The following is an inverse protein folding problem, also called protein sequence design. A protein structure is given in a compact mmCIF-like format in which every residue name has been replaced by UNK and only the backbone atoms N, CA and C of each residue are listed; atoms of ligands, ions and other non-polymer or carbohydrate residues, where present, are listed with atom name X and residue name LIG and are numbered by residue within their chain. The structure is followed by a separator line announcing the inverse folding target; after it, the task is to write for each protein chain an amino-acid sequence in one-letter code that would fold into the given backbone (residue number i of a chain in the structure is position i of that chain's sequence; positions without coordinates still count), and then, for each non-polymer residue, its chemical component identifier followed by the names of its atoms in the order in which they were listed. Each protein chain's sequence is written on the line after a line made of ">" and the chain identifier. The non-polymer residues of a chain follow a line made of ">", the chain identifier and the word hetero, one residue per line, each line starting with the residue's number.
data_IF_152464057559
#
_entry.id   IF_152464057559
#
_cell.length_a   1.000
_cell.length_b   1.000
_cell.length_c   1.000
_cell.angle_alpha   90.00
_cell.angle_beta   90.00
_cell.angle_gamma   90.00
#
_symmetry.space_group_name_H-M   'P 1'
#
loop_
_entity.id
_entity.type
_entity.pdbx_description
1 polymer ?
#
# COMPACT_ATOMS: atom_id res chain seq x y z
N UNK A 1 28.59 43.79 21.37
CA UNK A 1 27.41 43.26 20.74
C UNK A 1 27.32 42.25 20.73
N UNK A 2 26.83 41.09 21.28
CA UNK A 2 27.05 39.68 20.22
C UNK A 2 25.39 39.62 19.28
N UNK A 3 25.74 39.38 17.85
CA UNK A 3 25.09 39.50 17.37
C UNK A 3 23.95 37.92 17.75
N UNK A 4 23.04 37.80 17.65
CA UNK A 4 21.77 37.22 17.87
C UNK A 4 21.79 36.21 17.26
N UNK A 5 22.10 34.41 17.39
CA UNK A 5 22.82 33.55 16.94
C UNK A 5 21.50 33.16 15.15
N UNK A 6 22.47 33.23 14.22
CA UNK A 6 21.91 33.26 13.18
C UNK A 6 21.41 31.86 12.83
N UNK A 7 19.85 32.01 12.89
CA UNK A 7 19.06 30.79 12.78
C UNK A 7 18.91 29.94 11.04
N UNK A 8 19.72 28.73 11.23
CA UNK A 8 20.01 28.38 9.50
C UNK A 8 18.84 27.61 9.64
N UNK A 9 18.36 27.90 7.89
CA UNK A 9 16.99 26.99 7.25
C UNK A 9 17.25 25.51 7.45
N UNK A 10 18.40 25.07 7.48
CA UNK A 10 18.69 23.70 7.15
C UNK A 10 18.81 22.94 9.08
N UNK A 11 18.98 23.57 9.61
CA UNK A 11 18.60 23.08 11.01
C UNK A 11 17.37 23.26 12.13
N UNK A 12 16.72 24.41 11.60
CA UNK A 12 15.60 25.22 12.41
C UNK A 12 14.41 24.88 11.71
N UNK A 13 13.62 24.18 11.75
CA UNK A 13 11.83 24.23 10.87
C UNK A 13 10.86 25.22 11.56
N UNK A 14 10.58 26.14 10.85
CA UNK A 14 9.22 26.63 11.16
C UNK A 14 8.28 26.42 11.97
N UNK A 15 7.85 24.38 11.43
CA UNK A 15 6.75 23.98 11.69
C UNK A 15 6.98 23.00 12.83
N UNK A 16 6.21 23.58 13.74
CA UNK A 16 6.67 23.17 15.46
C UNK A 16 5.11 22.54 15.45
N UNK A 17 5.12 21.39 16.06
CA UNK A 17 4.10 20.32 16.78
C UNK A 17 3.20 21.02 17.81
N UNK A 18 3.88 20.97 18.68
CA UNK A 18 3.76 21.46 19.98
C UNK A 18 4.37 22.65 20.76
N UNK A 19 4.26 23.10 21.92
CA UNK A 19 4.47 24.38 22.95
C UNK A 19 6.21 23.76 23.28
N UNK A 20 6.04 22.67 23.24
CA UNK A 20 7.58 21.84 24.01
C UNK A 20 8.73 22.21 22.87
N UNK A 21 8.55 22.60 21.78
CA UNK A 21 9.64 22.83 20.60
C UNK A 21 9.88 21.46 19.60
N UNK A 22 9.07 20.45 19.62
CA UNK A 22 8.90 19.42 19.18
C UNK A 22 8.92 20.12 17.51
N UNK A 23 9.63 19.51 16.46
CA UNK A 23 9.45 19.88 15.20
C UNK A 23 8.41 18.69 14.13
N UNK A 24 7.40 19.38 13.62
CA UNK A 24 6.52 18.47 12.68
C UNK A 24 7.05 17.73 11.88
N UNK A 25 8.64 18.35 11.42
CA UNK A 25 9.19 17.48 10.65
C UNK A 25 10.25 16.89 11.05
N UNK A 26 10.74 15.12 10.84
CA UNK A 26 12.18 14.87 11.20
C UNK A 26 13.15 15.60 10.56
N UNK A 27 14.05 15.47 11.29
CA UNK A 27 15.38 16.82 10.96
C UNK A 27 16.37 16.45 9.69
N UNK A 28 16.65 15.31 9.71
CA UNK A 28 17.08 14.72 8.24
C UNK A 28 16.06 14.93 7.35
N UNK A 29 14.56 14.68 6.83
CA UNK A 29 13.97 14.95 6.06
C UNK A 29 13.55 16.57 6.10
N UNK A 30 13.49 17.14 6.44
CA UNK A 30 13.91 18.95 6.90
C UNK A 30 15.03 19.48 6.15
N UNK A 31 16.10 18.47 6.58
CA UNK A 31 17.36 19.30 5.82
C UNK A 31 17.40 18.94 4.53
N UNK A 32 17.04 17.67 4.12
CA UNK A 32 17.02 17.12 2.79
C UNK A 32 16.26 17.83 1.93
N UNK A 33 14.92 18.82 2.48
CA UNK A 33 13.61 19.66 1.44
C UNK A 33 14.39 20.67 1.42
N UNK A 34 14.96 21.41 2.27
CA UNK A 34 15.85 22.70 2.52
C UNK A 34 16.87 22.92 1.23
N UNK A 35 17.47 21.51 1.05
CA UNK A 35 19.05 21.61 0.07
C UNK A 35 18.15 20.96 -1.44
N UNK A 36 16.93 20.50 -1.26
CA UNK A 36 16.62 20.17 -2.86
C UNK A 36 15.74 21.29 -3.45
N UNK A 37 15.35 22.07 -2.17
CA UNK A 37 14.53 24.08 -2.36
C UNK A 37 15.70 25.08 -2.79
N UNK A 38 17.15 24.39 -3.17
CA UNK A 38 18.08 25.55 -3.30
C UNK A 38 18.21 26.46 -2.53
N UNK A 39 18.11 26.11 -0.96
CA UNK A 39 19.02 26.77 0.25
C UNK A 39 20.37 25.85 0.05
N UNK A 40 21.48 27.01 0.61
CA UNK A 40 22.86 26.11 0.78
C UNK A 40 22.82 25.86 2.58
N UNK A 41 23.38 25.08 2.70
CA UNK A 41 23.46 24.77 3.92
C UNK A 41 23.90 25.50 5.13
N UNK A 42 24.77 26.68 4.56
CA UNK A 42 24.79 27.72 6.01
C UNK A 42 23.71 28.67 5.31
N UNK A 43 22.95 28.77 4.70
CA UNK A 43 21.44 29.95 4.28
C UNK A 43 20.85 29.69 5.50
N UNK A 44 20.61 31.00 6.42
CA UNK A 44 19.92 31.55 7.60
C UNK A 44 18.33 32.55 7.06
N UNK A 45 17.42 32.18 7.67
CA UNK A 45 16.07 32.91 7.43
C UNK A 45 15.90 33.90 7.63
N UNK A 46 17.03 35.00 7.77
CA UNK A 46 17.12 36.37 8.13
C UNK A 46 17.32 37.03 6.55
N UNK A 47 17.72 36.03 5.62
CA UNK A 47 18.77 36.27 4.40
C UNK A 47 17.49 35.44 3.21
N UNK A 48 16.47 34.88 3.84
CA UNK A 48 15.83 34.13 2.31
C UNK A 48 14.50 34.33 1.68
N UNK A 49 15.04 34.59 0.66
CA UNK A 49 13.76 35.54 -0.10
C UNK A 49 12.64 34.62 -0.15
N UNK A 50 11.53 35.23 -0.47
CA UNK A 50 10.33 34.65 -0.80
C UNK A 50 9.70 33.58 -1.58
N UNK A 51 10.79 33.80 -3.19
CA UNK A 51 11.10 32.76 -3.98
C UNK A 51 11.24 31.60 -3.38
N UNK A 52 12.33 31.29 -2.37
CA UNK A 52 12.65 30.55 -2.49
C UNK A 52 12.14 29.32 -1.15
N UNK A 53 11.67 30.74 -0.41
CA UNK A 53 10.48 30.19 0.67
C UNK A 53 8.82 29.31 0.24
N UNK A 54 8.44 29.96 -1.11
CA UNK A 54 7.51 29.60 -1.49
C UNK A 54 7.94 28.04 -2.01
N UNK A 55 9.37 28.06 -3.10
CA UNK A 55 9.36 26.19 -3.33
C UNK A 55 10.16 25.28 -1.75
N UNK A 56 10.39 25.95 -0.93
CA UNK A 56 10.41 25.32 0.16
C UNK A 56 9.33 24.23 0.68
N UNK A 57 7.97 25.39 0.76
CA UNK A 57 6.90 25.40 1.39
C UNK A 57 6.22 24.24 0.33
N UNK A 58 6.47 24.35 -1.31
CA UNK A 58 5.52 23.36 -1.84
C UNK A 58 6.56 22.39 -2.45
N UNK A 59 7.72 21.97 -1.72
CA UNK A 59 8.60 20.91 -1.27
C UNK A 59 7.61 19.96 -0.46
N UNK A 60 7.76 21.22 0.99
CA UNK A 60 7.01 19.83 1.91
C UNK A 60 5.84 19.56 1.84
N UNK A 61 4.58 20.11 0.73
CA UNK A 61 3.10 19.98 0.42
C UNK A 61 3.26 18.61 -0.28
N UNK A 62 3.99 18.36 -1.52
CA UNK A 62 3.81 18.37 -2.43
C UNK A 62 5.71 17.54 -3.16
N UNK A 63 6.19 17.16 -2.18
CA UNK A 63 7.36 16.48 -2.86
C UNK A 63 7.21 15.41 -3.58
N UNK A 64 7.80 15.96 -5.02
CA UNK A 64 7.79 14.63 -6.17
C UNK A 64 9.06 13.90 -6.32
N UNK A 65 8.55 12.56 -5.98
CA UNK A 65 9.79 11.93 -6.28
C UNK A 65 10.11 10.67 -7.87
N UNK A 66 11.14 10.79 -8.34
CA UNK A 66 11.00 10.07 -9.34
C UNK A 66 11.03 8.53 -8.89
N UNK A 67 10.50 7.77 -9.59
CA UNK A 67 10.22 6.56 -9.39
C UNK A 67 11.20 5.76 -10.27
N UNK A 68 12.39 5.26 -10.00
CA UNK A 68 13.27 4.76 -11.22
C UNK A 68 13.15 2.78 -11.13
N UNK A 69 11.90 2.41 -10.35
CA UNK A 69 12.12 0.89 -10.30
C UNK A 69 11.69 0.57 -9.30
N UNK A 70 10.88 -0.86 -8.87
CA UNK A 70 11.08 -1.71 -7.57
C UNK A 70 11.92 -2.07 -6.89
N UNK A 71 12.23 -2.59 -5.73
CA UNK A 71 13.00 -2.94 -4.81
C UNK A 71 13.49 -4.61 -5.13
N UNK A 72 15.05 -4.62 -5.06
CA UNK A 72 14.86 -6.02 -5.85
C UNK A 72 14.95 -7.41 -4.66
N UNK A 73 14.58 -6.79 -3.67
CA UNK A 73 14.13 -7.70 -2.38
C UNK A 73 12.39 -7.42 -2.25
N UNK A 74 12.01 -7.91 -2.67
CA UNK A 74 10.46 -8.78 -2.98
C UNK A 74 9.75 -9.47 -2.07
N UNK A 75 9.77 -9.06 -0.52
CA UNK A 75 8.60 -9.39 -0.21
C UNK A 75 7.16 -8.73 -0.46
N UNK A 76 6.99 -9.45 -1.74
CA UNK A 76 5.24 -9.11 -1.96
C UNK A 76 4.74 -10.10 -1.29
N UNK A 77 3.67 -9.22 -0.62
CA UNK A 77 2.56 -9.85 0.38
C UNK A 77 1.55 -10.56 -0.28
N UNK A 78 1.53 -10.26 -1.66
CA UNK A 78 -0.20 -10.75 -2.31
C UNK A 78 0.44 -10.67 -3.36
N UNK A 79 0.12 -11.45 -4.58
CA UNK A 79 0.16 -11.74 -5.87
C UNK A 79 -1.11 -11.08 -6.67
N UNK A 80 -1.23 -10.16 -7.13
CA UNK A 80 -1.71 -9.31 -8.00
C UNK A 80 -2.36 -10.40 -9.42
N UNK A 81 -3.41 -10.78 -9.96
CA UNK A 81 -3.39 -11.68 -10.94
C UNK A 81 -4.35 -12.56 -10.29
N UNK A 82 -4.15 -14.06 -11.29
CA UNK A 82 -5.01 -15.39 -11.27
C UNK A 82 -5.83 -16.17 -12.03
N UNK A 83 -6.60 -17.06 -11.84
CA UNK A 83 -7.28 -17.85 -12.40
C UNK A 83 -8.42 -16.64 -12.96
N UNK A 84 -9.27 -16.58 -14.10
CA UNK A 84 -9.89 -15.13 -14.30
C UNK A 84 -11.50 -15.77 -13.51
N UNK A 85 -12.06 -15.07 -12.87
CA UNK A 85 -13.37 -14.84 -12.52
C UNK A 85 -14.27 -15.46 -13.29
N UNK A 86 -13.73 -14.81 -14.71
CA UNK A 86 -15.02 -15.56 -15.87
C UNK A 86 -15.39 -17.11 -15.88
N UNK A 87 -14.17 -17.99 -15.54
CA UNK A 87 -14.32 -19.11 -15.76
C UNK A 87 -14.26 -20.05 -14.29
N UNK A 88 -14.84 -19.16 -13.45
CA UNK A 88 -15.22 -19.54 -11.88
C UNK A 88 -17.25 -19.47 -11.91
N UNK A 89 -17.48 -20.25 -11.40
CA UNK A 89 -19.09 -20.16 -10.61
C UNK A 89 -18.95 -19.66 -10.03
N UNK A 90 -19.08 -18.18 -9.45
CA UNK A 90 -18.90 -17.58 -7.97
C UNK A 90 -19.94 -18.37 -7.08
N UNK A 91 -20.92 -18.60 -7.03
CA UNK A 91 -21.93 -19.34 -6.20
C UNK A 91 -21.10 -20.64 -5.53
N UNK A 92 -20.65 -21.30 -6.44
CA UNK A 92 -19.96 -22.53 -6.12
C UNK A 92 -18.60 -22.91 -5.98
N UNK A 93 -17.98 -22.04 -6.59
CA UNK A 93 -16.32 -21.75 -6.78
C UNK A 93 -15.88 -22.71 -7.67
N UNK A 94 -16.84 -23.33 -8.58
CA UNK A 94 -16.39 -24.36 -9.21
C UNK A 94 -16.24 -23.84 -10.53
N UNK A 95 -14.57 -24.80 -10.96
CA UNK A 95 -14.50 -24.16 -12.48
C UNK A 95 -15.64 -24.55 -13.65
N UNK A 96 -15.63 -23.54 -14.73
CA UNK A 96 -16.54 -23.66 -15.72
C UNK A 96 -15.87 -24.53 -16.90
N UNK A 97 -14.75 -24.55 -16.76
CA UNK A 97 -13.64 -24.96 -17.86
C UNK A 97 -13.54 -27.02 -17.15
N UNK A 98 -13.42 -27.36 -16.54
CA UNK A 98 -13.02 -28.68 -15.44
C UNK A 98 -14.39 -28.48 -14.59
N UNK A 99 -15.39 -29.46 -14.58
CA UNK A 99 -16.62 -30.14 -14.03
C UNK A 99 -16.02 -30.73 -12.67
N UNK A 100 -16.10 -30.58 -11.56
CA UNK A 100 -15.97 -30.98 -10.14
C UNK A 100 -14.81 -30.78 -9.86
N UNK A 101 -13.82 -29.21 -10.59
CA UNK A 101 -12.45 -28.45 -9.51
C UNK A 101 -13.34 -27.38 -8.89
N UNK A 102 -12.31 -27.03 -8.10
CA UNK A 102 -13.09 -25.80 -6.97
C UNK A 102 -12.28 -25.45 -6.73
N UNK A 103 -11.95 -24.05 -7.32
CA UNK A 103 -10.90 -22.27 -6.92
C UNK A 103 -10.96 -21.90 -5.73
N UNK A 104 -10.35 -21.61 -4.90
CA UNK A 104 -10.10 -20.62 -3.71
C UNK A 104 -9.16 -19.87 -3.41
N UNK A 105 -9.37 -18.90 -2.68
CA UNK A 105 -8.01 -18.36 -1.99
C UNK A 105 -7.17 -17.57 -3.32
N UNK A 106 -6.10 -17.33 -2.86
CA UNK A 106 -5.34 -16.13 -3.46
C UNK A 106 -4.72 -16.98 -4.91
N UNK A 107 -5.38 -17.89 -5.22
CA UNK A 107 -5.05 -18.75 -6.74
C UNK A 107 -5.55 -18.00 -7.31
N UNK A 108 -7.25 -17.83 -7.79
CA UNK A 108 -8.14 -16.65 -7.71
C UNK A 108 -7.91 -15.60 -8.22
N UNK A 109 -7.87 -14.75 -9.30
CA UNK A 109 -8.02 -13.31 -9.79
C UNK A 109 -8.89 -12.63 -9.02
N UNK A 110 -8.37 -12.15 -7.47
CA UNK A 110 -8.82 -11.36 -6.42
C UNK A 110 -7.21 -11.32 -6.09
N UNK A 111 -7.27 -9.95 -5.32
CA UNK A 111 -6.03 -9.11 -4.88
C UNK A 111 -6.83 -8.09 -4.13
N UNK A 112 -6.81 -8.03 -2.59
CA UNK A 112 -7.19 -7.15 -1.80
C UNK A 112 -5.99 -6.10 -1.11
N UNK A 113 -6.74 -5.02 -0.97
CA UNK A 113 -5.97 -3.58 0.02
C UNK A 113 -5.35 -4.27 1.89
N UNK A 114 -4.25 -4.50 1.82
CA UNK A 114 -3.82 -4.39 3.26
C UNK A 114 -4.47 -4.40 4.10
N UNK A 115 -5.27 -4.80 5.64
CA UNK A 115 -5.88 -4.97 6.10
C UNK A 115 -7.17 -6.16 6.89
N UNK A 116 -6.62 -7.10 6.14
CA UNK A 116 -7.27 -8.22 6.14
C UNK A 116 -8.21 -9.42 4.98
N UNK A 117 -8.48 -8.39 4.07
CA UNK A 117 -9.05 -8.88 2.94
C UNK A 117 -8.98 -9.69 2.29
N UNK A 118 -7.06 -10.36 2.03
CA UNK A 118 -7.21 -11.54 1.50
C UNK A 118 -7.05 -12.42 2.23
N UNK A 119 -7.04 -12.24 3.77
CA UNK A 119 -7.62 -13.26 4.52
C UNK A 119 -9.01 -13.81 4.20
N UNK A 120 -9.71 -12.81 4.03
CA UNK A 120 -11.43 -12.88 4.23
C UNK A 120 -11.95 -13.38 2.77
N UNK A 121 -10.74 -13.11 1.91
CA UNK A 121 -10.56 -13.80 0.35
C UNK A 121 -10.90 -15.37 0.30
N UNK A 122 -9.87 -15.79 1.03
CA UNK A 122 -9.39 -17.12 1.13
C UNK A 122 -10.64 -17.90 2.49
N UNK A 123 -10.84 -17.44 3.30
CA UNK A 123 -11.88 -17.56 4.24
C UNK A 123 -13.09 -17.96 3.65
N UNK A 124 -13.72 -16.78 2.81
CA UNK A 124 -14.72 -17.19 2.07
C UNK A 124 -15.27 -17.81 1.12
N UNK A 125 -14.00 -18.34 0.30
CA UNK A 125 -14.26 -18.28 -1.27
C UNK A 125 -14.03 -20.07 -0.30
N UNK A 126 -12.90 -20.38 0.53
CA UNK A 126 -12.72 -21.60 0.99
C UNK A 126 -13.64 -22.40 1.17
N UNK A 127 -14.78 -21.70 2.74
CA UNK A 127 -16.19 -22.10 2.75
C UNK A 127 -16.83 -22.48 1.76
N UNK A 128 -17.27 -21.52 0.48
CA UNK A 128 -18.23 -21.97 -0.45
C UNK A 128 -17.47 -22.75 -1.37
N UNK A 129 -16.04 -23.19 -1.52
CA UNK A 129 -15.79 -24.13 -2.59
C UNK A 129 -15.82 -25.30 -1.84
N UNK A 130 -15.43 -25.67 -0.41
CA UNK A 130 -15.62 -26.90 0.38
C UNK A 130 -16.93 -27.29 0.45
N UNK A 131 -17.89 -26.63 0.77
CA UNK A 131 -19.26 -26.67 0.81
C UNK A 131 -20.01 -27.34 -0.15
N UNK A 132 -19.82 -26.41 -1.50
CA UNK A 132 -19.97 -27.26 -3.02
C UNK A 132 -19.66 -28.19 -3.11
N UNK A 133 -18.36 -28.73 -3.23
CA UNK A 133 -17.26 -29.67 -3.70
C UNK A 133 -18.21 -30.73 -2.79
N UNK A 134 -18.41 -31.01 -1.37
CA UNK A 134 -18.84 -31.97 -0.85
C UNK A 134 -20.29 -31.86 -1.28
N UNK A 135 -21.27 -31.25 -1.43
CA UNK A 135 -22.46 -31.11 -1.61
C UNK A 135 -22.61 -32.29 -3.66
N UNK A 136 -21.83 -31.83 -3.83
CA UNK A 136 -21.48 -32.23 -5.27
C UNK A 136 -21.42 -33.88 -5.76
N UNK A 137 -20.35 -34.40 -4.45
CA UNK A 137 -20.03 -35.85 -4.47
C UNK A 137 -21.39 -36.71 -3.30
N UNK A 138 -22.45 -35.85 -2.53
CA UNK A 138 -23.35 -36.44 -1.92
C UNK A 138 -24.50 -36.70 -2.83
N UNK A 139 -24.83 -35.54 -4.07
CA UNK A 139 -25.87 -35.37 -4.68
C UNK A 139 -25.18 -36.64 -5.99
N UNK A 140 -24.55 -36.66 -6.28
CA UNK A 140 -23.69 -37.87 -6.93
C UNK A 140 -24.16 -38.96 -6.84
N UNK A 141 -23.98 -39.41 -5.16
CA UNK A 141 -24.06 -40.83 -4.68
C UNK A 141 -25.04 -41.17 -4.33
N UNK A 142 -26.33 -39.95 -4.43
CA UNK A 142 -27.73 -40.26 -4.17
C UNK A 142 -28.62 -40.85 -5.61
N UNK A 143 -27.89 -40.48 -7.52
CA UNK A 143 -28.32 -40.42 -8.10
C UNK A 143 -28.03 -41.76 -8.50
N UNK A 144 -26.55 -42.24 -8.18
CA UNK A 144 -26.16 -43.28 -8.12
C UNK A 144 -26.87 -44.63 -7.54
N UNK A 145 -27.00 -44.66 -6.37
CA UNK A 145 -28.46 -45.58 -5.27
C UNK A 145 -29.54 -45.57 -5.82
N UNK A 146 -29.87 -44.45 -6.93
CA UNK A 146 -31.58 -44.28 -6.98
C UNK A 146 -31.64 -45.48 -8.90
N UNK A 147 -31.11 -45.46 -9.50
CA UNK A 147 -30.47 -45.87 -10.99
C UNK A 147 -30.40 -48.18 -10.37
N UNK A 148 -30.01 -47.98 -9.23
CA UNK A 148 -30.09 -49.54 -8.70
C UNK A 148 -30.93 -49.68 -7.97
#
# INVERSE_FOLDING_TARGET
>A
TMSSPKRVVSTVSPLTLSSDGSTAIPKRLWAALVIHSGFEKTSVWGEASKKKVRILSQMIANFVVDMTGKGTFKEEFVTAGGISLKEIVMKTMESKVCSSLYLCGEVIDVDGITGGFNFMNCWSTGYVAGTSAASFLLDKQTEQLSID
#
